data_IF_598546668727
#
_entry.id   IF_598546668727
#
_cell.length_a   1.000
_cell.length_b   1.000
_cell.length_c   1.000
_cell.angle_alpha   90.00
_cell.angle_beta   90.00
_cell.angle_gamma   90.00
#
_symmetry.space_group_name_H-M   'P 1'
#
loop_
_entity.id
_entity.type
_entity.pdbx_description
1 polymer ?
#
# COMPACT_ATOMS: atom_id res chain seq x y z
N UNK A 1 -52.34 -38.95 -27.26
CA UNK A 1 -51.01 -39.21 -27.92
C UNK A 1 -50.61 -37.66 -28.11
N UNK A 2 -49.59 -36.90 -27.92
CA UNK A 2 -49.07 -35.89 -28.01
C UNK A 2 -48.82 -35.56 -29.84
N UNK A 3 -49.56 -34.06 -29.84
CA UNK A 3 -48.57 -33.20 -31.06
C UNK A 3 -49.09 -32.18 -31.33
N UNK A 4 -48.43 -31.05 -31.70
CA UNK A 4 -48.80 -29.77 -32.96
C UNK A 4 -49.54 -28.83 -31.94
N UNK A 5 -48.44 -27.48 -31.63
CA UNK A 5 -47.85 -26.56 -32.87
C UNK A 5 -48.90 -25.68 -32.97
N UNK A 6 -48.57 -24.37 -32.32
CA UNK A 6 -48.06 -23.31 -32.72
C UNK A 6 -49.26 -22.42 -33.62
N UNK A 7 -49.78 -21.83 -33.91
CA UNK A 7 -49.59 -20.40 -34.02
C UNK A 7 -49.10 -19.53 -34.37
N UNK A 8 -50.14 -18.12 -35.02
CA UNK A 8 -50.31 -17.27 -35.77
C UNK A 8 -51.18 -16.19 -36.03
N UNK A 9 -51.33 -15.07 -35.24
CA UNK A 9 -51.76 -14.04 -35.67
C UNK A 9 -51.03 -13.29 -34.89
N UNK A 10 -50.25 -12.32 -36.65
CA UNK A 10 -49.50 -11.14 -36.73
C UNK A 10 -50.08 -10.30 -36.04
N UNK A 11 -49.61 -9.49 -35.47
CA UNK A 11 -50.04 -8.18 -34.79
C UNK A 11 -48.94 -6.94 -35.04
N UNK A 12 -49.37 -6.64 -36.37
CA UNK A 12 -48.38 -5.10 -36.62
C UNK A 12 -47.96 -4.36 -35.27
N UNK A 13 -46.75 -4.06 -35.32
CA UNK A 13 -46.35 -3.03 -34.38
C UNK A 13 -45.60 -2.15 -35.06
N UNK A 14 -46.45 -1.25 -35.46
CA UNK A 14 -45.52 0.36 -35.50
C UNK A 14 -43.66 0.80 -35.63
N UNK A 15 -43.61 0.94 -36.37
CA UNK A 15 -42.21 1.86 -36.35
C UNK A 15 -42.35 3.18 -35.50
N UNK A 16 -42.13 3.54 -34.51
CA UNK A 16 -41.28 4.29 -33.64
C UNK A 16 -40.38 4.38 -33.78
N UNK A 17 -39.54 5.44 -34.69
CA UNK A 17 -38.10 5.93 -35.19
C UNK A 17 -37.68 6.05 -34.14
N UNK A 18 -36.91 5.14 -33.42
CA UNK A 18 -35.69 5.60 -32.46
C UNK A 18 -34.44 6.83 -33.15
N UNK A 19 -34.47 7.65 -32.73
CA UNK A 19 -34.24 8.85 -32.81
C UNK A 19 -32.64 8.67 -32.61
N UNK A 20 -32.16 7.85 -32.74
CA UNK A 20 -30.54 7.82 -32.29
C UNK A 20 -29.73 9.08 -32.01
N UNK A 21 -29.95 9.72 -30.82
CA UNK A 21 -28.95 11.16 -30.65
C UNK A 21 -27.67 10.29 -30.23
N UNK A 22 -26.70 10.78 -31.17
CA UNK A 22 -24.95 10.07 -30.86
C UNK A 22 -24.36 11.17 -29.94
N UNK A 23 -24.17 10.62 -28.78
CA UNK A 23 -23.55 10.90 -27.59
C UNK A 23 -22.52 11.72 -28.55
N UNK A 24 -23.20 13.18 -28.12
CA UNK A 24 -21.78 14.37 -28.16
C UNK A 24 -20.91 14.62 -27.23
N UNK A 25 -19.58 14.19 -27.63
CA UNK A 25 -18.42 14.50 -26.75
C UNK A 25 -18.38 15.31 -25.56
N UNK A 26 -18.91 14.67 -24.37
CA UNK A 26 -18.81 15.19 -23.57
C UNK A 26 -17.95 13.95 -23.04
N UNK A 27 -16.72 14.40 -22.77
CA UNK A 27 -15.65 13.81 -22.28
C UNK A 27 -15.49 13.58 -20.65
N UNK A 28 -15.92 11.77 -20.79
CA UNK A 28 -15.69 11.07 -19.92
C UNK A 28 -14.09 11.39 -19.16
N UNK A 29 -14.19 12.09 -18.12
CA UNK A 29 -12.89 11.95 -17.47
C UNK A 29 -13.28 12.07 -15.76
N UNK A 30 -13.25 10.26 -16.07
CA UNK A 30 -13.60 9.85 -14.65
C UNK A 30 -12.57 9.98 -13.35
N UNK A 31 -11.20 10.40 -13.28
CA UNK A 31 -10.90 10.66 -12.69
C UNK A 31 -10.27 12.31 -12.20
N UNK A 32 -11.06 13.45 -12.51
CA UNK A 32 -11.23 14.73 -12.54
C UNK A 32 -12.46 15.06 -12.32
N UNK A 33 -13.05 14.51 -11.47
CA UNK A 33 -14.62 14.97 -10.48
C UNK A 33 -13.50 14.70 -8.59
N UNK A 34 -13.92 15.77 -8.30
CA UNK A 34 -13.18 16.44 -6.82
C UNK A 34 -11.76 15.83 -6.19
N UNK A 35 -10.99 16.80 -5.43
CA UNK A 35 -10.28 16.01 -5.05
C UNK A 35 -10.59 14.81 -4.14
N UNK A 36 -9.73 13.64 -4.40
CA UNK A 36 -9.76 12.75 -3.34
C UNK A 36 -9.75 13.22 -2.31
N UNK A 37 -10.88 12.89 -1.47
CA UNK A 37 -11.12 13.43 0.21
C UNK A 37 -10.29 12.48 0.45
N UNK A 38 -9.14 13.20 1.11
CA UNK A 38 -7.71 12.30 1.83
C UNK A 38 -8.46 11.90 2.52
N UNK A 39 -9.24 10.73 3.10
CA UNK A 39 -9.55 9.51 4.22
C UNK A 39 -8.71 10.75 5.17
N UNK A 40 -8.21 11.09 6.83
CA UNK A 40 -7.21 11.19 7.22
C UNK A 40 -6.54 10.20 7.72
N UNK A 41 -5.39 10.02 7.88
CA UNK A 41 -5.19 8.79 8.56
C UNK A 41 -5.66 8.19 9.58
N UNK A 42 -6.26 6.80 9.69
CA UNK A 42 -6.88 6.32 10.55
C UNK A 42 -6.17 6.25 11.87
N UNK A 43 -4.62 7.22 11.65
CA UNK A 43 -3.72 7.65 13.11
C UNK A 43 -3.66 8.94 13.03
N UNK A 44 -4.31 10.18 12.49
CA UNK A 44 -4.56 11.35 12.58
C UNK A 44 -4.50 11.65 13.94
N UNK A 45 -3.55 11.99 15.06
CA UNK A 45 -3.44 12.10 16.78
C UNK A 45 -2.50 11.18 17.68
N UNK A 46 -1.76 10.29 16.68
CA UNK A 46 -0.99 9.98 17.19
C UNK A 46 -0.01 10.35 17.37
N UNK A 47 0.97 10.62 18.57
CA UNK A 47 2.17 11.45 18.99
C UNK A 47 3.25 10.75 18.98
N UNK A 48 3.33 9.30 18.78
CA UNK A 48 4.39 8.22 18.57
C UNK A 48 5.67 8.76 18.29
N UNK A 49 6.81 9.00 18.94
CA UNK A 49 7.95 8.97 18.13
C UNK A 49 9.03 7.98 18.69
N UNK A 50 9.66 7.38 17.77
CA UNK A 50 11.20 6.68 17.64
C UNK A 50 11.99 6.56 19.58
N UNK A 51 11.73 8.24 20.16
CA UNK A 51 12.32 7.96 21.35
C UNK A 51 11.65 7.44 22.79
N UNK A 52 10.05 7.17 22.45
CA UNK A 52 9.01 6.93 23.01
C UNK A 52 9.58 5.05 23.31
N UNK A 53 10.01 4.37 21.91
CA UNK A 53 10.37 2.93 22.42
C UNK A 53 12.22 3.34 23.18
N UNK A 54 12.89 4.01 22.44
CA UNK A 54 14.62 4.41 23.38
C UNK A 54 13.77 4.53 25.14
N UNK A 55 12.55 5.15 25.46
CA UNK A 55 12.68 5.68 26.63
C UNK A 55 12.42 4.53 27.63
N UNK A 56 11.05 3.41 26.93
CA UNK A 56 10.58 2.50 27.34
C UNK A 56 11.68 1.26 27.55
N UNK A 57 12.24 1.14 26.44
CA UNK A 57 13.30 -0.22 26.45
C UNK A 57 15.27 0.14 27.25
N UNK A 58 15.67 1.62 27.29
CA UNK A 58 16.63 2.16 27.99
C UNK A 58 17.72 2.47 26.99
N UNK A 59 17.51 1.77 25.87
CA UNK A 59 18.50 2.16 24.82
C UNK A 59 18.39 1.90 23.65
N UNK A 60 18.52 2.44 22.63
CA UNK A 60 18.43 1.94 20.87
C UNK A 60 18.97 1.16 20.63
N UNK A 61 19.58 0.43 21.01
CA UNK A 61 20.64 -1.04 20.81
C UNK A 61 19.83 -1.77 21.11
N UNK A 62 18.75 -1.95 22.23
CA UNK A 62 17.99 -2.74 22.87
C UNK A 62 16.29 -2.80 22.17
N UNK A 63 16.37 -1.50 21.67
CA UNK A 63 15.10 -2.01 20.67
C UNK A 63 15.40 -2.45 19.21
N UNK A 64 16.91 -2.30 18.82
CA UNK A 64 16.94 -2.72 17.53
C UNK A 64 17.34 -4.35 18.01
N UNK A 65 17.91 -4.81 18.90
CA UNK A 65 17.80 -6.61 19.53
C UNK A 65 17.06 -6.77 19.48
N UNK A 66 15.54 -6.14 19.94
CA UNK A 66 14.14 -6.66 19.79
C UNK A 66 13.68 -7.06 18.85
N UNK A 67 13.74 -6.25 18.11
CA UNK A 67 13.02 -6.41 16.06
C UNK A 67 14.00 -7.29 15.85
N UNK A 68 14.97 -7.60 16.25
CA UNK A 68 15.76 -8.70 15.11
C UNK A 68 15.00 -9.95 15.97
N UNK A 69 15.54 -9.88 17.12
CA UNK A 69 15.22 -11.13 18.01
C UNK A 69 13.45 -12.09 17.66
N UNK A 70 12.67 -10.67 17.45
CA UNK A 70 11.31 -10.95 17.12
C UNK A 70 11.06 -11.04 16.01
N UNK A 71 11.81 -11.39 14.97
CA UNK A 71 11.94 -12.08 13.26
C UNK A 71 11.24 -10.84 13.10
N UNK A 72 11.07 -9.60 13.47
CA UNK A 72 10.30 -8.56 12.99
C UNK A 72 11.25 -7.77 11.74
N UNK A 73 12.28 -8.04 11.41
CA UNK A 73 13.76 -7.47 11.15
C UNK A 73 14.95 -8.60 10.82
N UNK A 74 15.22 -8.83 9.77
CA UNK A 74 15.93 -10.07 9.49
C UNK A 74 17.34 -9.63 9.19
N UNK A 75 16.98 -8.25 7.91
CA UNK A 75 18.44 -7.98 7.51
C UNK A 75 18.46 -6.67 7.41
N UNK A 76 19.96 -6.06 6.71
CA UNK A 76 19.99 -5.34 5.67
C UNK A 76 20.64 -4.77 5.45
N UNK A 77 20.80 -4.43 3.96
CA UNK A 77 21.96 -4.47 3.03
C UNK A 77 21.48 -3.20 1.88
N UNK A 78 22.49 -2.88 1.09
CA UNK A 78 22.53 -2.18 -0.08
C UNK A 78 22.40 -3.11 -1.11
N UNK A 79 21.28 -2.83 -2.23
CA UNK A 79 21.20 -3.50 -3.34
C UNK A 79 22.38 -3.48 -4.09
N UNK A 80 22.27 -3.71 -5.33
CA UNK A 80 23.02 -3.49 -6.57
C UNK A 80 23.38 -2.55 -7.12
N UNK A 81 22.46 -1.29 -6.86
CA UNK A 81 22.41 0.16 -7.38
C UNK A 81 22.64 0.92 -5.93
N UNK A 82 23.22 0.23 -4.91
CA UNK A 82 22.93 0.76 -3.63
C UNK A 82 22.13 1.57 -3.14
N UNK A 83 20.82 1.14 -3.00
CA UNK A 83 19.53 1.81 -2.29
C UNK A 83 19.76 0.75 -1.20
N UNK A 84 19.67 1.32 -0.47
CA UNK A 84 19.21 0.52 1.09
C UNK A 84 18.24 -0.29 1.15
N UNK A 85 17.94 -1.48 1.94
CA UNK A 85 16.80 -2.45 2.06
C UNK A 85 17.34 -2.95 3.28
N UNK A 86 15.73 -2.90 4.10
CA UNK A 86 15.68 -3.30 5.29
C UNK A 86 14.49 -4.80 4.83
N UNK A 87 15.31 -5.78 4.91
CA UNK A 87 14.68 -7.45 4.84
C UNK A 87 14.05 -7.58 6.02
N UNK A 88 12.34 -7.54 6.18
CA UNK A 88 11.68 -7.84 7.25
C UNK A 88 10.89 -9.47 7.03
N UNK A 89 10.75 -9.97 8.25
CA UNK A 89 10.44 -11.11 8.57
C UNK A 89 8.48 -11.42 8.82
N UNK A 90 8.39 -12.51 8.93
CA UNK A 90 6.85 -12.84 9.13
C UNK A 90 5.85 -11.84 10.13
N UNK A 91 6.43 -11.47 11.61
CA UNK A 91 5.88 -10.86 12.09
C UNK A 91 5.64 -9.53 11.73
N UNK A 92 6.48 -8.81 11.02
CA UNK A 92 6.52 -7.25 10.63
C UNK A 92 5.36 -7.76 9.90
N UNK A 93 5.00 -8.65 8.41
CA UNK A 93 3.84 -8.89 7.90
C UNK A 93 2.36 -8.87 8.09
N UNK A 94 2.41 -9.31 9.75
CA UNK A 94 1.34 -9.85 10.15
C UNK A 94 1.10 -8.57 11.25
N UNK A 95 1.94 -7.42 11.34
CA UNK A 95 1.98 -7.07 12.29
C UNK A 95 0.63 -5.69 11.36
N UNK A 96 0.20 -4.88 12.47
CA UNK A 96 -0.90 -3.42 12.04
C UNK A 96 0.12 -2.74 11.01
N UNK A 97 -0.86 -1.85 10.19
CA UNK A 97 -0.54 -0.71 9.36
C UNK A 97 0.52 0.19 9.86
N UNK A 98 0.18 0.57 11.30
CA UNK A 98 0.43 1.77 12.31
C UNK A 98 1.60 1.10 12.84
N UNK A 99 2.00 -0.39 13.37
CA UNK A 99 3.27 -0.75 13.98
C UNK A 99 4.21 -0.86 12.96
N UNK A 100 3.78 -1.57 11.87
CA UNK A 100 4.84 -1.91 10.39
C UNK A 100 5.74 -0.02 10.59
N UNK A 101 4.43 1.03 10.29
CA UNK A 101 4.96 1.84 10.17
C UNK A 101 5.81 2.76 11.50
N UNK A 102 6.03 2.55 12.18
CA UNK A 102 6.70 2.74 13.80
C UNK A 102 7.86 2.32 13.77
N UNK A 103 8.23 0.73 13.61
CA UNK A 103 9.70 0.20 12.97
C UNK A 103 9.92 0.74 11.82
N UNK A 104 9.48 1.34 10.72
CA UNK A 104 10.14 1.94 9.46
C UNK A 104 10.38 3.24 10.12
N UNK A 105 9.72 3.80 10.89
CA UNK A 105 10.05 5.27 11.58
C UNK A 105 11.59 4.94 12.23
N UNK A 106 11.18 4.23 13.34
CA UNK A 106 12.71 3.83 14.37
C UNK A 106 13.64 3.46 13.29
N UNK A 107 13.57 2.41 12.34
CA UNK A 107 14.61 2.06 11.91
C UNK A 107 15.10 3.67 11.02
N UNK A 108 14.42 4.17 10.39
CA UNK A 108 14.90 5.40 9.66
C UNK A 108 15.34 6.84 10.61
N UNK A 109 15.40 6.39 12.04
CA UNK A 109 15.91 7.24 12.97
C UNK A 109 16.94 6.75 13.56
N UNK A 110 17.28 5.43 13.21
CA UNK A 110 18.87 4.77 13.62
C UNK A 110 19.71 5.05 12.57
N UNK A 111 19.41 4.86 11.20
CA UNK A 111 20.26 4.70 10.06
C UNK A 111 20.31 6.38 9.28
N UNK A 112 19.18 7.25 10.05
CA UNK A 112 19.31 8.38 8.80
C UNK A 112 18.96 8.32 7.90
N UNK A 113 18.54 7.56 6.93
CA UNK A 113 18.50 7.13 5.62
C UNK A 113 17.77 8.50 4.73
N UNK A 114 16.54 8.46 5.28
CA UNK A 114 15.89 9.74 4.39
C UNK A 114 16.41 11.41 4.58
N UNK A 115 17.29 11.13 5.78
CA UNK A 115 17.84 12.17 6.17
C UNK A 115 19.06 12.78 5.39
N UNK A 116 19.42 11.53 4.90
CA UNK A 116 21.21 11.48 4.28
C UNK A 116 21.10 11.90 2.84
N UNK A 117 20.11 12.41 2.46
CA UNK A 117 20.04 12.65 0.87
C UNK A 117 18.96 13.13 0.57
N UNK A 118 18.84 13.84 -0.13
CA UNK A 118 17.30 14.95 -0.91
C UNK A 118 15.78 13.83 -1.40
N UNK A 119 16.61 12.62 -1.53
CA UNK A 119 15.36 11.72 -2.46
C UNK A 119 15.62 10.56 -1.33
N UNK A 120 16.54 10.42 -0.02
CA UNK A 120 16.72 9.53 0.55
C UNK A 120 15.37 8.44 0.42
N UNK A 121 15.42 6.96 0.50
CA UNK A 121 14.52 5.76 0.99
C UNK A 121 15.34 4.85 0.59
N UNK A 122 14.60 4.03 1.74
CA UNK A 122 14.97 2.75 1.26
C UNK A 122 13.76 1.52 0.93
N UNK A 123 13.95 0.41 0.38
CA UNK A 123 13.15 -0.65 0.24
C UNK A 123 12.82 -1.22 1.65
N UNK A 124 11.55 -2.12 1.39
CA UNK A 124 11.21 -3.07 2.29
C UNK A 124 10.94 -4.39 1.60
N UNK A 125 11.20 -5.09 2.08
CA UNK A 125 11.65 -6.75 1.27
C UNK A 125 11.29 -7.70 2.47
N UNK A 126 10.45 -8.35 2.21
CA UNK A 126 9.92 -9.90 2.25
C UNK A 126 10.39 -10.94 1.24
N UNK A 127 11.33 -11.65 2.05
CA UNK A 127 11.76 -13.22 1.69
C UNK A 127 10.68 -14.12 1.83
N UNK A 128 9.93 -14.58 0.65
CA UNK A 128 8.96 -15.38 0.95
C UNK A 128 9.11 -16.89 0.45
N UNK A 129 9.53 -17.76 0.79
CA UNK A 129 9.51 -18.86 0.84
C UNK A 129 11.13 -18.97 -0.37
N UNK A 130 11.53 -18.03 -0.16
CA UNK A 130 13.47 -17.97 -0.92
C UNK A 130 12.95 -17.14 -2.41
N UNK A 131 11.66 -16.35 -2.34
CA UNK A 131 11.50 -15.60 -3.19
C UNK A 131 11.36 -13.95 -2.58
N UNK A 132 12.34 -13.56 -2.76
CA UNK A 132 12.38 -11.78 -2.57
C UNK A 132 11.30 -10.88 -3.07
N UNK A 133 10.49 -10.37 -2.47
CA UNK A 133 9.02 -9.59 -2.54
C UNK A 133 9.82 -8.73 -2.03
N UNK A 134 9.56 -7.26 -2.52
CA UNK A 134 9.47 -5.71 -2.71
C UNK A 134 8.45 -5.64 -2.39
N UNK A 135 7.85 -5.76 -0.88
CA UNK A 135 6.60 -4.89 -0.28
C UNK A 135 6.18 -3.62 0.24
N UNK A 136 7.33 -2.63 -0.26
CA UNK A 136 7.00 -0.93 -0.58
C UNK A 136 8.29 -0.40 -0.35
N UNK A 137 8.19 0.73 0.22
CA UNK A 137 9.34 1.54 0.01
C UNK A 137 8.80 2.89 1.39
N UNK A 138 10.30 3.22 1.63
CA UNK A 138 9.79 4.05 3.03
C UNK A 138 10.75 5.35 2.65
N UNK A 139 9.90 6.59 2.79
CA UNK A 139 11.22 7.68 2.18
C UNK A 139 10.45 9.20 3.22
N UNK A 140 11.06 9.96 3.26
CA UNK A 140 10.20 11.51 4.23
C UNK A 140 8.88 11.50 3.82
N UNK A 141 7.84 11.02 3.34
CA UNK A 141 7.15 11.06 2.89
C UNK A 141 6.27 9.92 3.89
N UNK A 142 6.48 9.00 4.28
CA UNK A 142 6.49 8.11 4.87
C UNK A 142 6.36 6.69 4.19
N UNK A 143 5.54 5.40 4.61
CA UNK A 143 5.49 4.16 4.05
C UNK A 143 4.80 4.20 3.05
N UNK A 144 5.09 3.68 1.95
CA UNK A 144 4.17 3.16 0.70
C UNK A 144 4.55 2.11 0.00
N UNK A 145 3.45 0.98 0.33
CA UNK A 145 2.98 -0.09 0.50
C UNK A 145 2.35 -0.13 -1.04
N UNK A 146 2.94 -1.56 -1.84
CA UNK A 146 3.11 -1.80 -2.98
C UNK A 146 1.70 -3.13 -3.01
#
# INVERSE_FOLDING_TARGET
MRKFSFLMVFAAISLSACSSKPWSGDDFKPYLGEEQIRQSSLWEGDNWTPEDWIKEDGDEKRVMHDLYAANIVVDQYSNKDNIPVLEVGDQFMRMSGIDRFRVLQFMDHVFEITASSKDGLFYVQYDQDGDDEIVGLYNKHGFQRY
#
